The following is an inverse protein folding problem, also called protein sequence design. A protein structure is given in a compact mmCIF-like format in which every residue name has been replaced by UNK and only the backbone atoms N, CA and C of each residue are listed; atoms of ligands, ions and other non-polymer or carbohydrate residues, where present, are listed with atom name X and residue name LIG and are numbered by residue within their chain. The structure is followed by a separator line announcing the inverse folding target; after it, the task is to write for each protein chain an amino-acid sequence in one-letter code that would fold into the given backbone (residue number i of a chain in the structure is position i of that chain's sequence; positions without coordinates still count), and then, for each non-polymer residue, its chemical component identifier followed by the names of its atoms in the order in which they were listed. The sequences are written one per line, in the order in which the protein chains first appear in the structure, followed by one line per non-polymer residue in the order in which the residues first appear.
data_IF_410184246913
#
_entry.id   IF_410184246913
#
_cell.length_a   1.000
_cell.length_b   1.000
_cell.length_c   1.000
_cell.angle_alpha   90.00
_cell.angle_beta   90.00
_cell.angle_gamma   90.00
#
_symmetry.space_group_name_H-M   'P 1'
#
loop_
_entity.id
_entity.type
_entity.pdbx_description
1 polymer ?
#
# COMPACT_ATOMS: atom_id res chain seq x y z
N UNK A 1 -25.37 -0.35 -19.03
CA UNK A 1 -23.79 -1.08 -19.14
C UNK A 1 -22.99 0.12 -18.32
N UNK A 2 -22.73 -0.85 -17.00
CA UNK A 2 -21.32 0.14 -16.59
C UNK A 2 -19.69 -0.05 -17.46
N UNK A 3 -19.94 1.42 -18.01
CA UNK A 3 -18.47 1.45 -19.33
C UNK A 3 -17.20 0.93 -18.04
N UNK A 4 -16.55 0.37 -17.88
CA UNK A 4 -14.85 0.38 -17.36
C UNK A 4 -14.55 1.08 -17.96
N UNK A 5 -13.83 2.04 -17.47
CA UNK A 5 -12.81 2.84 -17.85
C UNK A 5 -11.67 2.03 -18.22
N UNK A 6 -10.70 1.78 -19.44
CA UNK A 6 -9.53 0.99 -19.39
C UNK A 6 -8.85 1.82 -19.55
N UNK A 7 -7.28 1.51 -19.39
CA UNK A 7 -6.24 2.55 -19.16
C UNK A 7 -6.10 2.91 -20.25
N UNK A 8 -6.60 2.68 -21.55
CA UNK A 8 -6.48 3.20 -22.89
C UNK A 8 -7.22 4.19 -23.08
N UNK A 9 -8.28 4.36 -22.43
CA UNK A 9 -9.57 5.42 -22.67
C UNK A 9 -8.76 6.61 -21.86
N UNK A 10 -8.07 6.58 -20.57
CA UNK A 10 -7.01 7.59 -20.39
C UNK A 10 -5.92 8.38 -21.13
N UNK A 11 -5.20 7.26 -22.17
CA UNK A 11 -4.49 7.96 -23.07
C UNK A 11 -4.78 8.76 -23.89
N UNK A 12 -5.94 8.78 -24.26
CA UNK A 12 -6.72 10.15 -25.21
C UNK A 12 -6.76 11.55 -24.56
N UNK A 13 -6.59 11.49 -23.16
CA UNK A 13 -6.46 13.34 -22.48
C UNK A 13 -5.00 13.45 -22.99
N UNK A 14 -5.09 15.00 -23.11
CA UNK A 14 -3.98 16.04 -22.51
C UNK A 14 -3.21 14.99 -21.69
N UNK A 15 -1.60 15.55 -21.62
CA UNK A 15 -0.88 15.01 -20.37
C UNK A 15 -0.80 16.03 -19.38
N UNK A 16 -1.17 17.42 -19.56
CA UNK A 16 -1.75 17.49 -18.51
C UNK A 16 -3.13 18.05 -18.09
N UNK A 17 -3.86 17.55 -18.60
CA UNK A 17 -5.24 16.97 -17.92
C UNK A 17 -5.03 16.10 -17.23
N UNK A 18 -4.44 15.04 -17.85
CA UNK A 18 -4.21 13.58 -16.97
C UNK A 18 -3.70 13.75 -15.60
N UNK A 19 -2.15 14.52 -15.71
CA UNK A 19 -1.25 14.92 -14.44
C UNK A 19 -2.15 15.58 -13.49
N UNK A 20 -3.01 17.16 -14.00
CA UNK A 20 -4.45 17.44 -12.96
C UNK A 20 -5.09 16.22 -12.29
N UNK A 21 -5.89 15.20 -13.28
CA UNK A 21 -7.10 14.49 -12.62
C UNK A 21 -6.42 13.97 -11.67
N UNK A 22 -4.67 13.01 -12.03
CA UNK A 22 -4.35 12.51 -11.39
C UNK A 22 -3.55 13.00 -9.85
N UNK A 23 -3.24 14.06 -9.44
CA UNK A 23 -2.90 15.27 -8.54
C UNK A 23 -4.62 15.18 -7.69
N UNK A 24 -5.17 15.62 -8.67
CA UNK A 24 -6.53 15.84 -7.61
C UNK A 24 -7.19 14.83 -6.69
N UNK A 25 -7.03 13.44 -7.73
CA UNK A 25 -7.42 12.28 -6.70
C UNK A 25 -5.75 11.70 -5.89
N UNK A 26 -4.83 12.25 -5.89
CA UNK A 26 -3.35 11.85 -4.99
C UNK A 26 -4.11 12.79 -3.90
N UNK A 27 -4.25 13.79 -4.08
CA UNK A 27 -4.46 14.66 -2.76
C UNK A 27 -5.08 14.08 -1.91
N UNK A 28 -6.53 13.52 -2.14
CA UNK A 28 -7.93 12.85 -1.43
C UNK A 28 -7.42 11.21 -1.21
N UNK A 29 -6.75 10.46 -2.20
CA UNK A 29 -6.88 9.35 -1.65
C UNK A 29 -5.18 9.25 -0.45
N UNK A 30 -4.54 10.11 -0.55
CA UNK A 30 -2.81 9.91 0.43
C UNK A 30 -3.47 9.90 1.40
N UNK A 31 -4.01 10.43 2.07
CA UNK A 31 -4.31 10.04 3.56
C UNK A 31 -4.89 9.08 4.18
N UNK A 32 -6.00 8.66 3.63
CA UNK A 32 -6.41 7.31 3.56
C UNK A 32 -5.38 6.03 3.01
N UNK A 33 -4.37 6.12 2.49
CA UNK A 33 -3.45 5.12 2.03
C UNK A 33 -2.84 5.24 3.08
N UNK A 34 -2.33 6.51 3.55
CA UNK A 34 -1.09 6.69 4.88
C UNK A 34 -1.86 5.79 6.30
N UNK A 35 -3.24 5.94 6.33
CA UNK A 35 -3.98 5.64 7.73
C UNK A 35 -3.86 3.84 7.37
N UNK A 36 -4.00 3.53 6.35
CA UNK A 36 -3.70 1.90 5.83
C UNK A 36 -2.22 1.47 5.97
N UNK A 37 -1.80 2.38 5.81
CA UNK A 37 -0.25 1.57 5.49
C UNK A 37 -0.01 1.97 7.23
N UNK A 38 -0.44 2.93 7.85
CA UNK A 38 0.35 2.99 9.05
C UNK A 38 -0.81 1.89 10.66
N UNK A 39 -1.98 1.55 10.24
CA UNK A 39 -2.90 0.36 10.37
C UNK A 39 -1.98 -0.81 10.49
N UNK A 40 -2.17 -1.12 9.21
CA UNK A 40 -1.09 -2.53 8.79
C UNK A 40 0.34 -2.96 9.30
N UNK A 41 1.39 -1.76 9.46
CA UNK A 41 2.40 -1.55 9.93
C UNK A 41 2.50 -1.73 11.52
N UNK A 42 1.11 -1.17 12.50
CA UNK A 42 0.90 -1.47 13.66
C UNK A 42 0.11 -2.93 13.82
N UNK A 43 -0.18 -3.86 13.09
CA UNK A 43 -0.67 -4.74 12.89
C UNK A 43 0.77 -5.80 12.81
N UNK A 44 1.43 -5.67 11.90
CA UNK A 44 2.75 -6.52 11.91
C UNK A 44 3.42 -6.50 13.16
N UNK A 45 3.87 -4.78 13.59
CA UNK A 45 4.47 -4.86 14.84
C UNK A 45 3.69 -5.36 16.32
N UNK A 46 2.59 -5.76 16.07
CA UNK A 46 1.59 -6.57 17.21
C UNK A 46 1.85 -7.84 17.40
N UNK A 47 1.93 -8.63 16.10
CA UNK A 47 2.67 -10.00 15.71
C UNK A 47 4.08 -9.81 16.41
N UNK A 48 4.88 -9.33 15.77
CA UNK A 48 6.32 -9.56 16.31
C UNK A 48 6.70 -9.23 17.41
N UNK A 49 6.20 -8.61 18.03
CA UNK A 49 6.18 -8.15 19.51
C UNK A 49 5.38 -9.67 20.36
N UNK A 50 4.32 -10.03 19.89
CA UNK A 50 3.29 -11.09 20.67
C UNK A 50 4.32 -12.25 20.82
N UNK A 51 4.96 -13.00 19.36
CA UNK A 51 5.78 -13.85 18.93
C UNK A 51 7.46 -13.46 19.20
N UNK A 52 8.18 -12.38 19.34
CA UNK A 52 9.14 -12.64 19.62
C UNK A 52 10.00 -12.78 18.15
N UNK A 53 9.51 -12.83 17.16
CA UNK A 53 10.03 -13.15 15.66
C UNK A 53 9.15 -12.38 14.86
N UNK A 54 10.28 -12.34 13.45
CA UNK A 54 9.48 -11.83 12.08
C UNK A 54 8.64 -12.99 11.38
N UNK A 55 7.28 -12.00 10.39
CA UNK A 55 7.06 -13.01 9.70
C UNK A 55 8.38 -13.47 8.42
N UNK A 56 9.16 -13.16 8.28
CA UNK A 56 9.91 -13.71 7.36
C UNK A 56 10.94 -14.93 8.21
N UNK A 57 11.30 -14.24 9.45
CA UNK A 57 11.79 -15.57 10.02
C UNK A 57 11.08 -17.25 10.30
N UNK A 58 9.78 -16.72 11.14
CA UNK A 58 8.72 -17.77 10.83
C UNK A 58 8.40 -18.55 10.32
N UNK A 59 8.55 -18.13 8.56
CA UNK A 59 8.10 -18.98 7.66
C UNK A 59 8.94 -19.23 7.00
N UNK A 60 10.67 -18.88 7.04
CA UNK A 60 11.10 -19.78 6.71
C UNK A 60 11.53 -20.93 7.90
N UNK A 61 11.29 -21.07 8.85
CA UNK A 61 11.64 -21.90 9.89
C UNK A 61 10.34 -22.97 10.08
N UNK A 62 8.64 -22.62 9.67
CA UNK A 62 7.75 -23.14 9.05
C UNK A 62 7.35 -22.92 11.37
N UNK A 63 6.13 -22.99 10.79
CA UNK A 63 5.27 -23.00 12.54
C UNK A 63 5.82 -24.25 13.21
N UNK A 64 6.21 -23.73 15.13
CA UNK A 64 6.43 -25.23 15.73
C UNK A 64 5.25 -26.10 15.10
N UNK A 65 6.13 -27.13 15.89
CA UNK A 65 5.39 -28.58 15.80
C UNK A 65 4.27 -28.18 16.89
N UNK A 66 4.45 -27.75 17.84
CA UNK A 66 3.28 -27.80 19.00
C UNK A 66 2.40 -25.94 19.32
N UNK A 67 2.21 -25.58 18.23
CA UNK A 67 1.57 -24.75 17.41
C UNK A 67 0.09 -24.62 17.75
N UNK A 68 -0.66 -24.17 18.13
CA UNK A 68 -1.90 -24.41 18.39
C UNK A 68 -2.59 -23.43 17.60
N UNK A 69 -4.35 -23.75 17.75
CA UNK A 69 -5.03 -23.07 16.95
C UNK A 69 -4.35 -21.77 16.90
N UNK A 70 -4.55 -21.24 17.76
CA UNK A 70 -4.80 -19.29 17.23
C UNK A 70 -2.94 -18.96 16.69
N UNK A 71 -2.89 -19.89 17.22
CA UNK A 71 -1.25 -19.50 16.37
C UNK A 71 -1.03 -19.37 14.92
N UNK A 72 -1.98 -20.44 14.65
CA UNK A 72 -2.14 -20.60 13.48
C UNK A 72 -2.82 -19.87 12.45
N UNK A 73 -4.11 -18.91 13.13
CA UNK A 73 -5.34 -18.08 12.56
C UNK A 73 -4.06 -16.49 12.79
N UNK A 74 -3.46 -16.81 13.81
CA UNK A 74 -2.53 -15.30 14.15
C UNK A 74 -1.55 -15.24 12.95
N UNK A 75 -1.32 -16.57 12.30
CA UNK A 75 -0.01 -16.34 10.84
C UNK A 75 -0.52 -15.98 9.92
N UNK A 76 -1.91 -16.41 9.50
CA UNK A 76 -2.66 -15.86 8.86
C UNK A 76 -2.87 -14.32 8.07
N UNK A 77 -3.29 -14.26 10.33
CA UNK A 77 -3.78 -13.12 9.91
C UNK A 77 -2.26 -11.51 9.92
N UNK A 78 -1.24 -12.38 9.99
CA UNK A 78 -0.15 -11.66 10.09
C UNK A 78 0.50 -11.53 8.67
N UNK A 79 0.90 -12.56 7.91
CA UNK A 79 0.87 -12.65 6.40
C UNK A 79 0.10 -11.97 5.25
N UNK A 80 -1.69 -11.99 5.94
CA UNK A 80 -2.27 -10.44 5.81
C UNK A 80 -1.90 -9.15 5.26
N UNK A 81 -1.85 -8.64 6.84
CA UNK A 81 -1.77 -7.45 7.11
C UNK A 81 0.04 -7.28 6.82
N UNK A 82 1.13 -8.24 6.69
CA UNK A 82 2.70 -7.59 6.26
C UNK A 82 2.48 -7.55 4.87
N UNK A 83 1.15 -8.47 4.16
CA UNK A 83 1.21 -7.97 2.35
C UNK A 83 0.23 -6.86 2.45
N UNK A 84 -0.64 -6.18 3.04
CA UNK A 84 -1.20 -4.91 3.09
C UNK A 84 -0.45 -3.92 3.67
N UNK A 85 0.62 -3.92 4.27
CA UNK A 85 1.86 -2.93 4.75
C UNK A 85 2.46 -2.98 3.55
N UNK A 86 3.25 -3.49 2.69
CA UNK A 86 4.11 -3.62 1.42
C UNK A 86 3.62 -2.87 0.77
N UNK A 87 2.42 -3.39 0.21
CA UNK A 87 1.72 -2.83 -0.97
C UNK A 87 0.91 -1.11 -0.39
N UNK A 88 0.22 -1.21 0.52
CA UNK A 88 0.41 0.26 0.58
C UNK A 88 1.44 1.44 0.88
N UNK A 89 2.81 0.81 1.13
CA UNK A 89 4.40 1.27 1.78
C UNK A 89 4.15 1.76 0.00
N UNK A 90 4.27 0.96 -0.71
CA UNK A 90 4.69 1.79 -2.21
C UNK A 90 3.53 2.07 -3.02
N UNK A 91 2.16 2.19 -2.87
CA UNK A 91 1.52 3.00 -3.45
C UNK A 91 1.83 4.61 -2.36
N UNK A 92 2.03 4.83 -1.17
CA UNK A 92 2.18 5.92 -0.40
C UNK A 92 3.31 6.25 -1.34
N UNK A 93 4.19 5.83 -1.44
CA UNK A 93 5.78 6.28 -1.66
C UNK A 93 5.24 7.03 -3.14
N UNK A 94 4.61 6.13 -4.20
CA UNK A 94 3.99 6.40 -5.31
C UNK A 94 3.37 8.02 -5.56
N UNK A 95 2.37 7.96 -4.92
CA UNK A 95 1.29 8.64 -4.83
C UNK A 95 2.01 10.14 -4.23
N UNK A 96 2.72 9.84 -3.42
CA UNK A 96 3.90 11.26 -2.81
C UNK A 96 4.36 11.95 -3.80
N UNK A 97 5.16 10.89 -4.68
CA UNK A 97 5.88 11.47 -5.90
C UNK A 97 5.02 12.21 -6.81
N UNK A 98 4.12 11.95 -7.41
CA UNK A 98 3.54 12.38 -7.91
C UNK A 98 2.51 13.81 -7.60
N UNK A 99 2.50 13.71 -6.01
CA UNK A 99 2.29 15.55 -5.86
C UNK A 99 3.61 16.35 -5.37
N UNK A 100 4.90 15.97 -5.46
CA UNK A 100 5.90 16.71 -5.26
C UNK A 100 6.49 16.89 -6.74
N UNK A 101 6.34 16.10 -8.06
CA UNK A 101 7.06 16.18 -9.59
C UNK A 101 6.09 17.33 -9.76
N UNK A 102 4.44 17.34 -9.91
CA UNK A 102 3.78 18.63 -10.22
C UNK A 102 4.20 20.16 -9.82
N UNK A 103 4.96 20.22 -8.47
CA UNK A 103 5.33 21.29 -8.31
C UNK A 103 6.45 22.18 -8.80
N UNK A 104 6.86 21.42 -9.57
CA UNK A 104 7.82 22.49 -10.84
C UNK A 104 7.31 22.49 -12.06
N UNK A 105 7.08 23.99 -11.82
CA UNK A 105 6.65 24.93 -13.37
C UNK A 105 7.00 24.75 -14.71
N UNK A 106 6.10 23.91 -15.34
CA UNK A 106 7.18 23.73 -16.92
C UNK A 106 7.22 25.30 -17.10
N UNK A 107 8.77 26.10 -16.97
CA UNK A 107 8.91 27.41 -17.77
C UNK A 107 8.97 26.98 -19.06
N UNK A 108 7.83 27.11 -19.84
CA UNK A 108 8.01 27.07 -21.09
C UNK A 108 9.26 28.43 -21.59
N UNK A 109 10.31 28.31 -22.10
CA UNK A 109 10.66 29.17 -22.75
C UNK A 109 10.73 29.38 -24.83
#
# INVERSE_FOLDING_TARGET
MDRVVSVLDIAELPAHEMLSILRQGAIVRLPYLEARFHQAEAQVARFEERYQTTLAQLSAQGLPDDADYQFHEDFIEWEYWHKVWHETEMIVRNVRQILQSAETPVVHS
#
